data_IF_143056807009
#
_entry.id   IF_143056807009
#
_cell.length_a   1.000
_cell.length_b   1.000
_cell.length_c   1.000
_cell.angle_alpha   90.00
_cell.angle_beta   90.00
_cell.angle_gamma   90.00
#
_symmetry.space_group_name_H-M   'P 1'
#
loop_
_entity.id
_entity.type
_entity.pdbx_description
1 polymer ?
#
# COMPACT_ATOMS: atom_id res chain seq x y z
N UNK A 1 -21.57 -10.36 11.21
CA UNK A 1 -20.76 -9.16 10.51
C UNK A 1 -19.77 -8.95 11.14
N UNK A 2 -18.59 -9.28 11.53
CA UNK A 2 -17.05 -9.01 12.41
C UNK A 2 -17.05 -7.45 11.69
N UNK A 3 -16.87 -6.78 12.59
CA UNK A 3 -16.32 -5.85 12.81
C UNK A 3 -14.69 -5.86 13.41
N UNK A 4 -13.72 -5.65 12.02
CA UNK A 4 -13.13 -5.54 11.90
C UNK A 4 -12.29 -4.63 13.01
N UNK A 5 -11.78 -4.66 14.35
CA UNK A 5 -11.16 -4.10 15.19
C UNK A 5 -9.43 -4.00 14.91
N UNK A 6 -8.96 -3.48 14.24
CA UNK A 6 -7.57 -2.85 14.02
C UNK A 6 -7.35 -1.50 14.26
N UNK A 7 -6.53 -0.80 15.11
CA UNK A 7 -6.49 0.82 15.26
C UNK A 7 -5.63 0.82 13.71
N UNK A 8 -6.27 0.79 12.60
CA UNK A 8 -5.28 1.64 11.77
C UNK A 8 -5.15 2.99 12.17
N UNK A 9 -4.09 3.19 11.78
CA UNK A 9 -3.31 4.99 12.31
C UNK A 9 -4.87 5.95 11.23
N UNK A 10 -5.80 6.40 11.81
CA UNK A 10 -6.84 7.25 11.21
C UNK A 10 -6.31 8.34 10.92
N UNK A 11 -5.76 8.54 11.78
CA UNK A 11 -4.57 10.05 11.10
C UNK A 11 -3.86 10.00 10.05
N UNK A 12 -3.04 9.07 9.60
CA UNK A 12 -2.07 9.27 8.92
C UNK A 12 -3.20 9.04 7.36
N UNK A 13 -3.93 8.06 7.50
CA UNK A 13 -5.23 8.20 6.29
C UNK A 13 -5.70 9.26 6.05
N UNK A 14 -6.67 9.96 7.23
CA UNK A 14 -6.98 11.24 6.97
C UNK A 14 -6.10 12.52 6.53
N UNK A 15 -4.20 12.64 6.96
CA UNK A 15 -3.70 13.14 6.19
C UNK A 15 -3.31 13.16 4.84
N UNK A 16 -3.27 11.72 4.26
CA UNK A 16 -3.00 11.27 3.21
C UNK A 16 -4.22 11.60 1.86
N UNK A 17 -5.56 11.31 2.23
CA UNK A 17 -6.75 11.33 2.22
C UNK A 17 -7.13 13.35 1.18
N UNK A 18 -6.64 14.14 2.32
CA UNK A 18 -6.58 15.40 2.46
C UNK A 18 -5.54 16.02 1.41
N UNK A 19 -4.51 15.36 1.53
CA UNK A 19 -3.49 15.28 0.28
C UNK A 19 -4.09 14.96 -0.96
N UNK A 20 -4.28 13.79 -1.25
CA UNK A 20 -5.23 13.69 -2.37
C UNK A 20 -6.33 14.62 -2.82
N UNK A 21 -7.05 15.05 -2.16
CA UNK A 21 -7.73 16.29 -2.49
C UNK A 21 -7.15 17.03 -3.18
N UNK A 22 -6.15 18.03 -2.71
CA UNK A 22 -5.30 18.63 -3.01
C UNK A 22 -4.52 18.32 -4.61
N UNK A 23 -4.05 17.04 -4.51
CA UNK A 23 -3.91 17.14 -5.47
C UNK A 23 -4.45 16.10 -6.69
N UNK A 24 -5.98 16.52 -6.41
CA UNK A 24 -6.88 15.77 -7.45
C UNK A 24 -6.46 14.04 -7.72
N UNK A 25 -6.00 13.44 -7.33
CA UNK A 25 -5.56 12.08 -6.55
C UNK A 25 -7.00 10.81 -6.35
N UNK A 26 -6.72 10.30 -6.89
CA UNK A 26 -7.92 9.17 -6.73
C UNK A 26 -7.79 7.55 -5.85
N UNK A 27 -6.23 7.63 -6.36
CA UNK A 27 -5.57 6.11 -5.22
C UNK A 27 -4.06 7.29 -5.03
N UNK A 28 -3.32 6.81 -4.07
CA UNK A 28 -2.01 6.64 -3.77
C UNK A 28 -1.22 5.57 -3.37
N UNK A 29 -0.07 5.00 -3.89
CA UNK A 29 1.49 4.53 -3.09
C UNK A 29 1.81 4.72 -2.74
N UNK A 30 2.26 4.24 -1.75
CA UNK A 30 3.32 4.46 -0.84
C UNK A 30 4.47 3.08 -0.49
N UNK A 31 5.77 3.10 -1.28
CA UNK A 31 6.52 1.99 -1.23
C UNK A 31 8.12 2.25 -0.54
N UNK A 32 8.16 3.52 -0.36
CA UNK A 32 9.45 4.20 0.04
C UNK A 32 9.11 3.30 1.95
N UNK A 33 10.01 2.69 2.29
CA UNK A 33 10.48 2.47 3.60
C UNK A 33 9.63 2.84 4.77
N UNK A 34 10.22 4.16 4.77
CA UNK A 34 9.78 5.23 5.86
C UNK A 34 8.07 5.20 6.15
N UNK A 35 7.61 5.55 4.62
CA UNK A 35 6.14 6.14 4.27
C UNK A 35 5.36 4.62 4.80
N UNK A 36 5.82 3.79 4.16
CA UNK A 36 5.31 2.53 4.56
C UNK A 36 5.18 2.37 5.73
N UNK A 37 5.76 2.13 6.85
CA UNK A 37 6.08 2.30 8.50
C UNK A 37 5.27 3.13 8.95
N UNK A 38 5.28 4.44 8.47
CA UNK A 38 4.95 5.72 9.16
C UNK A 38 3.29 5.29 9.09
N UNK A 39 2.43 4.61 8.40
CA UNK A 39 1.32 4.57 7.70
C UNK A 39 0.70 3.20 8.27
N UNK A 40 1.86 2.19 8.25
CA UNK A 40 1.19 0.60 9.15
C UNK A 40 1.36 0.92 10.42
N UNK A 41 1.88 1.51 10.80
CA UNK A 41 2.96 1.62 12.14
C UNK A 41 3.61 0.87 12.69
N UNK A 42 4.74 0.51 11.76
CA UNK A 42 5.86 0.41 12.15
C UNK A 42 6.22 -0.95 11.44
N UNK A 43 4.89 -1.37 10.42
CA UNK A 43 5.34 -2.84 9.22
C UNK A 43 6.81 -2.59 8.43
N UNK A 44 7.59 -3.29 8.34
CA UNK A 44 8.34 -3.63 7.16
C UNK A 44 8.01 -4.12 5.71
N UNK A 45 8.46 -3.67 4.91
CA UNK A 45 8.04 -3.91 3.83
C UNK A 45 9.37 -4.53 2.85
N UNK A 46 10.46 -4.24 2.98
CA UNK A 46 11.91 -4.44 2.39
C UNK A 46 12.04 -5.99 2.65
N UNK A 47 13.04 -6.62 1.44
CA UNK A 47 13.80 -7.52 1.78
C UNK A 47 14.88 -7.18 1.50
N UNK A 48 15.62 -6.23 0.63
CA UNK A 48 16.50 -5.83 0.30
C UNK A 48 16.77 -4.35 1.86
N UNK A 49 17.56 -4.63 2.22
CA UNK A 49 17.42 -2.88 3.30
C UNK A 49 18.94 -2.32 2.87
N UNK A 50 18.82 -2.34 2.11
CA UNK A 50 19.81 -1.26 1.27
C UNK A 50 19.20 -0.83 0.49
N UNK A 51 18.21 -0.80 -0.16
CA UNK A 51 17.08 -0.59 -0.85
C UNK A 51 16.24 0.59 0.11
N UNK A 52 16.04 1.80 -0.47
CA UNK A 52 15.09 2.82 0.32
C UNK A 52 13.65 2.29 -0.11
N UNK A 53 13.04 1.42 -1.00
CA UNK A 53 12.35 0.72 -1.33
C UNK A 53 11.71 -0.22 -0.78
N UNK A 54 10.54 -0.63 -0.86
CA UNK A 54 10.58 -2.18 -0.57
C UNK A 54 10.47 -2.93 -1.36
N UNK A 55 9.23 -3.97 -1.16
CA UNK A 55 8.58 -5.50 -1.99
C UNK A 55 6.72 -5.21 -2.10
N UNK A 56 6.44 -4.41 -1.34
CA UNK A 56 4.68 -4.09 -0.90
C UNK A 56 4.47 -2.65 -0.72
N UNK A 57 3.42 -2.06 -1.33
CA UNK A 57 2.94 -0.84 -1.13
C UNK A 57 2.00 -0.73 -0.46
N UNK A 58 1.20 0.19 0.68
CA UNK A 58 0.23 0.94 0.96
C UNK A 58 -0.43 1.36 -0.18
N UNK A 59 -1.55 0.97 -0.90
CA UNK A 59 -2.66 1.79 -1.77
C UNK A 59 -3.51 1.91 -0.99
N UNK A 60 -3.46 3.17 -0.80
CA UNK A 60 -4.54 3.89 -0.23
C UNK A 60 -5.93 4.97 -1.40
N UNK A 61 -6.69 4.41 -1.29
CA UNK A 61 -8.09 4.93 -2.12
C UNK A 61 -8.95 5.66 -1.74
N UNK A 62 -9.99 6.42 -2.27
CA UNK A 62 -10.64 7.14 -1.73
C UNK A 62 -11.42 6.69 -0.63
N UNK A 63 -12.01 5.38 -0.51
CA UNK A 63 -12.81 4.89 0.71
C UNK A 63 -11.89 3.67 1.18
N UNK A 64 -10.87 3.18 1.10
CA UNK A 64 -10.21 1.77 1.29
C UNK A 64 -8.72 1.88 1.37
N UNK A 65 -8.38 0.81 1.93
CA UNK A 65 -6.71 0.97 1.93
C UNK A 65 -6.32 -0.57 1.69
N UNK A 66 -5.33 -1.02 1.15
CA UNK A 66 -4.67 -2.49 0.70
C UNK A 66 -3.25 -2.37 0.90
N UNK A 67 -2.83 -3.25 1.18
CA UNK A 67 -1.53 -4.00 0.90
C UNK A 67 -1.34 -4.38 -0.58
N UNK A 68 -0.91 -4.22 -1.78
CA UNK A 68 -0.43 -4.32 -2.90
C UNK A 68 0.94 -4.98 -2.73
N UNK A 69 1.26 -6.32 -3.03
CA UNK A 69 2.53 -6.54 -3.04
C UNK A 69 2.53 -7.87 -3.98
N UNK A 70 3.91 -8.29 -4.16
CA UNK A 70 3.93 -9.61 -5.43
C UNK A 70 3.02 -10.79 -4.27
N UNK A 71 2.71 -11.94 -5.03
CA UNK A 71 2.55 -13.34 -4.81
C UNK A 71 3.67 -14.02 -3.44
N UNK A 72 4.60 -13.44 -3.52
CA UNK A 72 5.61 -14.04 -3.11
C UNK A 72 6.05 -13.66 -1.51
N UNK A 73 5.61 -12.24 -1.32
CA UNK A 73 5.86 -11.30 -0.20
C UNK A 73 4.27 -11.50 0.51
N UNK A 74 3.26 -11.75 -0.21
CA UNK A 74 1.87 -11.81 0.09
C UNK A 74 1.59 -12.51 1.79
N UNK A 75 2.58 -14.04 1.64
CA UNK A 75 1.96 -14.43 2.51
C UNK A 75 2.66 -13.79 4.19
N UNK A 76 3.76 -12.96 4.02
CA UNK A 76 4.34 -11.82 4.87
C UNK A 76 3.59 -11.25 5.08
N UNK A 77 2.92 -10.37 4.41
CA UNK A 77 2.30 -9.14 4.96
C UNK A 77 0.87 -9.39 5.02
N UNK A 78 0.36 -10.29 4.94
CA UNK A 78 -0.96 -10.86 5.86
C UNK A 78 -0.19 -11.62 6.53
N UNK A 79 0.78 -12.23 7.47
CA UNK A 79 0.65 -13.37 8.12
C UNK A 79 1.45 -11.90 9.60
N UNK A 80 2.37 -11.65 9.29
CA UNK A 80 3.86 -11.20 9.62
C UNK A 80 3.76 -9.39 9.96
N UNK A 81 3.18 -9.08 8.83
CA UNK A 81 3.11 -7.24 9.17
C UNK A 81 2.18 -6.39 8.87
N UNK A 82 1.28 -6.97 8.24
CA UNK A 82 0.09 -6.19 8.16
C UNK A 82 -1.04 -7.05 8.14
N UNK A 83 -1.25 -7.52 9.45
CA UNK A 83 -3.05 -8.55 9.80
C UNK A 83 -3.99 -7.98 9.59
N UNK A 84 -4.23 -6.20 9.54
CA UNK A 84 -5.28 -5.57 9.69
C UNK A 84 -5.28 -4.84 8.51
N UNK A 85 -4.74 -5.33 7.23
CA UNK A 85 -5.40 -4.70 6.37
C UNK A 85 -5.39 -5.99 5.29
N UNK A 86 -6.30 -5.72 4.44
CA UNK A 86 -6.35 -6.57 2.76
C UNK A 86 -5.30 -6.77 1.76
N UNK A 87 -4.37 -7.75 1.52
CA UNK A 87 -3.59 -8.03 0.82
C UNK A 87 -4.21 -8.49 -0.72
N UNK A 88 -3.72 -7.79 -1.42
CA UNK A 88 -3.85 -7.67 -2.91
C UNK A 88 -2.85 -8.29 -3.84
N UNK A 89 -2.90 -9.50 -4.06
CA UNK A 89 -1.45 -10.10 -4.58
C UNK A 89 -1.13 -10.19 -6.92
N UNK A 90 -0.11 -9.72 -6.89
CA UNK A 90 -0.50 -10.02 -8.71
C UNK A 90 1.67 -11.08 -8.73
N UNK A 91 1.51 -11.75 -9.54
CA UNK A 91 2.36 -12.93 -9.98
C UNK A 91 3.68 -11.32 -9.96
N UNK A 92 4.62 -12.22 -9.22
CA UNK A 92 5.89 -11.76 -9.42
C UNK A 92 6.81 -11.46 -10.60
N UNK A 93 6.53 -12.28 -11.41
CA UNK A 93 7.11 -12.35 -13.00
C UNK A 93 6.29 -11.43 -13.64
N UNK A 94 4.97 -10.72 -13.70
CA UNK A 94 4.55 -9.79 -14.58
C UNK A 94 4.79 -8.88 -14.47
N UNK A 95 4.01 -7.97 -15.14
CA UNK A 95 3.87 -6.45 -15.46
C UNK A 95 3.53 -5.55 -14.04
N UNK A 96 4.44 -5.23 -13.41
CA UNK A 96 3.62 -4.69 -12.12
C UNK A 96 2.95 -3.79 -12.56
N UNK A 97 2.96 -2.70 -13.53
CA UNK A 97 2.52 -1.19 -13.72
C UNK A 97 1.01 -1.60 -14.23
N UNK A 98 1.05 -2.70 -15.24
CA UNK A 98 -0.16 -3.64 -15.69
C UNK A 98 -1.06 -3.70 -14.52
N UNK A 99 -0.20 -4.81 -12.99
CA UNK A 99 -1.26 -5.21 -11.96
C UNK A 99 -1.51 -4.12 -11.09
N UNK A 100 -1.09 -3.17 -11.13
CA UNK A 100 -1.77 -1.75 -10.28
C UNK A 100 -2.57 -1.34 -11.00
N UNK A 101 -2.72 -1.33 -12.39
CA UNK A 101 -3.61 -0.61 -13.15
C UNK A 101 -4.74 -1.00 -13.35
N UNK A 102 -4.82 -2.91 -13.07
CA UNK A 102 -6.02 -3.85 -12.93
C UNK A 102 -6.65 -3.49 -11.63
N UNK A 103 -6.01 -2.94 -10.52
CA UNK A 103 -6.57 -2.48 -9.49
C UNK A 103 -7.50 -1.34 -9.31
N UNK A 104 -6.27 -0.44 -9.91
CA UNK A 104 -6.93 1.28 -9.92
C UNK A 104 -7.59 1.29 -11.15
N UNK A 105 -7.66 0.78 -12.00
CA UNK A 105 -8.50 1.37 -13.22
C UNK A 105 -7.80 2.73 -13.93
N UNK A 106 -8.53 3.41 -14.37
CA UNK A 106 -7.93 4.86 -14.65
C UNK A 106 -7.89 5.90 -13.84
N UNK A 107 -7.71 5.53 -12.40
CA UNK A 107 -7.88 6.26 -11.26
C UNK A 107 -6.60 6.93 -11.67
N UNK A 108 -6.95 8.69 -11.37
CA UNK A 108 -5.35 9.32 -11.23
C UNK A 108 -4.71 9.42 -10.02
N UNK A 109 -3.60 8.50 -10.27
CA UNK A 109 -2.56 8.08 -9.41
C UNK A 109 -1.29 8.72 -8.68
N UNK A 110 -1.31 8.72 -8.01
CA UNK A 110 0.44 8.76 -7.37
C UNK A 110 1.02 7.91 -6.76
N UNK A 111 2.39 8.45 -6.79
CA UNK A 111 3.42 7.16 -6.30
C UNK A 111 4.36 7.98 -5.62
N UNK A 112 5.26 7.46 -3.90
CA UNK A 112 6.10 7.68 -3.49
C UNK A 112 7.81 7.32 -4.00
N UNK A 113 7.65 6.63 -5.48
CA UNK A 113 8.59 6.48 -6.14
C UNK A 113 8.56 6.76 -7.47
N UNK A 114 8.84 6.43 -8.45
CA UNK A 114 9.03 6.52 -9.96
C UNK A 114 7.98 5.19 -10.13
N UNK A 115 6.84 5.01 -10.75
CA UNK A 115 5.78 4.71 -11.18
C UNK A 115 6.49 4.46 -12.73
#
# INVERSE_FOLDING_TARGET
MAQARGSTNRWSSQRLRKLMDRLRLEALLLRRSANFAWYTGGADNRVDHASPFGVADVLLTRDAQYIFTNNIEAPRMREEQTSTFEVIEHSWHGDEVRAIREVVGDASLGADFPL
#
